data_IF_578762938782
#
_entry.id   IF_578762938782
#
_cell.length_a   1.000
_cell.length_b   1.000
_cell.length_c   1.000
_cell.angle_alpha   90.00
_cell.angle_beta   90.00
_cell.angle_gamma   90.00
#
_symmetry.space_group_name_H-M   'P 1'
#
loop_
_entity.id
_entity.type
_entity.pdbx_description
1 polymer ?
#
# COMPACT_ATOMS: atom_id res chain seq x y z
N UNK A 1 15.99 10.77 22.97
CA UNK A 1 14.84 11.58 22.16
C UNK A 1 15.27 12.44 21.20
N UNK A 2 16.46 13.03 20.74
CA UNK A 2 16.47 14.28 19.75
C UNK A 2 16.82 13.42 18.77
N UNK A 3 17.32 12.19 18.71
CA UNK A 3 17.53 11.34 17.64
C UNK A 3 16.31 10.74 17.30
N UNK A 4 15.29 10.02 18.73
CA UNK A 4 13.76 9.26 17.86
C UNK A 4 13.03 10.42 17.67
N UNK A 5 13.11 11.54 17.93
CA UNK A 5 12.74 12.75 17.30
C UNK A 5 12.63 12.69 15.76
N UNK A 6 13.73 13.22 15.44
CA UNK A 6 14.66 13.30 14.08
C UNK A 6 13.57 12.07 13.37
N UNK A 7 14.14 10.69 13.97
CA UNK A 7 13.83 9.76 13.00
C UNK A 7 12.53 9.50 13.27
N UNK A 8 11.34 10.28 13.84
CA UNK A 8 10.02 9.78 14.11
C UNK A 8 9.56 11.08 12.73
N UNK A 9 10.16 11.89 12.86
CA UNK A 9 9.61 12.92 11.38
C UNK A 9 10.01 12.91 9.90
N UNK A 10 11.05 12.30 10.05
CA UNK A 10 11.47 11.63 9.03
C UNK A 10 10.75 10.55 8.41
N UNK A 11 10.51 9.77 9.08
CA UNK A 11 9.15 8.41 9.28
C UNK A 11 7.60 8.98 8.87
N UNK A 12 7.40 10.07 9.62
CA UNK A 12 6.49 10.80 9.53
C UNK A 12 6.01 11.72 7.78
N UNK A 13 7.01 12.13 7.37
CA UNK A 13 7.15 13.41 6.35
C UNK A 13 7.33 11.86 5.12
N UNK A 14 7.26 10.62 5.02
CA UNK A 14 7.85 9.56 4.31
C UNK A 14 6.01 9.08 3.91
N UNK A 15 5.65 8.80 5.80
CA UNK A 15 4.27 8.19 5.78
C UNK A 15 3.23 8.47 5.34
N UNK A 16 3.21 9.99 5.16
CA UNK A 16 2.07 10.52 5.15
C UNK A 16 1.41 11.09 3.84
N UNK A 17 2.40 10.91 2.00
CA UNK A 17 2.15 10.52 1.28
C UNK A 17 2.18 9.19 0.79
N UNK A 18 2.81 8.27 1.26
CA UNK A 18 2.88 6.56 1.16
C UNK A 18 1.09 6.18 1.81
N UNK A 19 0.81 6.63 2.69
CA UNK A 19 -0.55 5.98 3.09
C UNK A 19 -1.75 6.86 2.54
N UNK A 20 -1.17 7.98 1.98
CA UNK A 20 -2.58 8.42 1.04
C UNK A 20 -2.90 7.73 -0.56
N UNK A 21 -1.46 7.49 -0.62
CA UNK A 21 -1.90 6.29 -2.06
C UNK A 21 -2.01 4.96 -1.73
N UNK A 22 -1.79 4.30 -0.21
CA UNK A 22 -2.25 3.05 -0.13
C UNK A 22 -3.62 2.68 0.25
N UNK A 23 -4.63 4.01 0.50
CA UNK A 23 -5.76 4.15 1.02
C UNK A 23 -6.15 4.44 -1.02
N UNK A 24 -6.01 5.43 -1.68
CA UNK A 24 -6.64 4.98 -2.79
C UNK A 24 -6.21 3.70 -3.56
N UNK A 25 -5.11 3.14 -3.35
CA UNK A 25 -5.05 2.06 -3.77
C UNK A 25 -6.70 0.81 -3.24
N UNK A 26 -6.26 0.92 -2.23
CA UNK A 26 -7.45 0.21 -1.57
C UNK A 26 -8.95 0.87 -1.81
N UNK A 27 -9.42 1.81 -2.88
CA UNK A 27 -10.47 2.13 -3.24
C UNK A 27 -10.94 2.77 -1.99
N UNK A 28 -10.46 3.42 -1.48
CA UNK A 28 -11.02 4.01 -0.28
C UNK A 28 -10.59 5.92 -0.83
N UNK A 29 -11.13 7.03 -0.17
CA UNK A 29 -10.62 8.32 -0.35
C UNK A 29 -9.34 8.68 -0.02
N UNK A 30 -8.19 9.22 0.19
CA UNK A 30 -6.99 9.50 0.42
C UNK A 30 -6.79 9.50 1.62
N UNK A 31 -7.71 10.49 2.94
CA UNK A 31 -7.69 11.05 4.40
C UNK A 31 -7.49 9.77 4.91
N UNK A 32 -8.63 8.86 4.60
CA UNK A 32 -8.30 7.60 5.55
C UNK A 32 -7.14 6.72 5.38
N UNK A 33 -5.94 7.01 4.66
CA UNK A 33 -4.57 6.74 4.57
C UNK A 33 -4.18 7.41 6.16
N UNK A 34 -4.47 8.89 5.99
CA UNK A 34 -4.13 9.26 7.20
C UNK A 34 -4.29 8.65 8.46
N UNK A 35 -5.75 8.57 8.69
CA UNK A 35 -5.98 7.73 9.93
C UNK A 35 -5.39 6.70 10.40
N UNK A 36 -5.14 5.31 9.25
CA UNK A 36 -4.69 4.38 9.04
C UNK A 36 -3.07 4.53 9.73
N UNK A 37 -2.53 5.92 9.21
CA UNK A 37 -1.07 6.22 10.23
C UNK A 37 -0.61 6.83 10.91
N UNK A 38 -2.18 6.79 11.78
CA UNK A 38 -1.90 7.75 12.91
C UNK A 38 -2.08 7.10 14.70
N UNK A 39 -3.28 6.22 14.32
CA UNK A 39 -3.87 5.60 15.20
C UNK A 39 -3.26 4.06 15.67
N UNK A 40 -3.19 3.56 14.59
CA UNK A 40 -2.17 1.93 14.67
C UNK A 40 -0.88 2.18 14.98
N UNK A 41 0.14 3.15 14.17
CA UNK A 41 1.58 3.37 14.87
C UNK A 41 1.46 4.05 16.29
N UNK A 42 0.95 4.49 17.03
CA UNK A 42 0.49 4.97 18.21
C UNK A 42 0.35 4.05 19.20
N UNK A 43 -0.24 3.15 19.17
CA UNK A 43 -1.30 1.76 19.78
C UNK A 43 0.36 0.90 19.56
N UNK A 44 0.40 0.63 18.27
CA UNK A 44 1.77 -0.56 18.41
C UNK A 44 3.07 0.21 19.09
N UNK A 45 3.61 1.27 19.31
CA UNK A 45 4.51 1.66 19.71
C UNK A 45 4.71 1.98 21.40
N UNK A 46 3.08 1.71 22.01
CA UNK A 46 2.52 1.72 23.26
C UNK A 46 2.71 0.32 23.78
N UNK A 47 2.03 -0.79 23.22
CA UNK A 47 1.61 -2.67 22.89
C UNK A 47 3.03 -3.09 22.27
N UNK A 48 3.39 -1.89 21.14
CA UNK A 48 4.53 -3.50 20.42
C UNK A 48 5.62 -3.98 20.98
N UNK A 49 6.37 -5.17 21.29
CA UNK A 49 7.63 -5.48 21.18
C UNK A 49 8.68 -5.28 20.36
N UNK A 50 8.82 -5.20 19.19
CA UNK A 50 9.54 -4.66 18.28
C UNK A 50 10.18 -2.78 18.00
N UNK A 51 11.34 -2.84 18.68
CA UNK A 51 12.13 -1.34 18.39
C UNK A 51 12.30 -0.96 17.13
N UNK A 52 11.90 -1.19 16.16
CA UNK A 52 12.63 -1.08 14.81
C UNK A 52 11.01 -1.35 13.70
N UNK A 53 9.71 -2.02 14.38
CA UNK A 53 8.60 -2.30 13.13
C UNK A 53 8.46 -1.04 13.41
N UNK A 54 7.80 -0.52 12.15
CA UNK A 54 7.04 1.19 12.25
C UNK A 54 5.79 0.17 11.41
N UNK A 55 4.67 0.48 11.91
CA UNK A 55 3.36 -0.36 11.62
C UNK A 55 2.22 0.53 10.94
N UNK A 56 1.66 0.64 10.18
CA UNK A 56 1.01 1.07 9.21
C UNK A 56 0.38 0.94 8.04
N UNK A 57 0.32 1.49 6.95
CA UNK A 57 -0.31 0.98 6.11
C UNK A 57 0.21 0.42 4.89
N UNK A 58 0.06 -1.09 3.88
CA UNK A 58 0.45 -1.46 3.38
C UNK A 58 -0.17 -1.69 2.24
N UNK A 59 0.81 -1.67 1.11
CA UNK A 59 0.31 -1.78 -0.11
C UNK A 59 -0.31 -3.11 -0.89
N UNK A 60 0.24 -4.80 -0.61
CA UNK A 60 -0.54 -5.57 -0.19
C UNK A 60 -1.61 -5.62 0.18
N UNK A 61 -1.83 -5.40 1.35
CA UNK A 61 -3.09 -5.19 2.42
C UNK A 61 -4.14 -4.45 1.72
N UNK A 62 -3.55 -3.36 1.66
CA UNK A 62 -4.32 -2.46 0.54
C UNK A 62 -5.04 -2.72 -0.78
N UNK A 63 -4.20 -3.70 -1.93
CA UNK A 63 -4.89 -4.05 -2.98
C UNK A 63 -6.00 -5.37 -2.75
N UNK A 64 -5.52 -6.11 -1.48
CA UNK A 64 -6.54 -7.52 -1.18
C UNK A 64 -7.48 -7.13 -0.43
N UNK A 65 -7.85 -5.42 0.51
CA UNK A 65 -8.98 -5.04 0.55
C UNK A 65 -9.75 -4.08 -0.74
N UNK A 66 -8.96 -4.07 -2.06
CA UNK A 66 -9.44 -3.36 -2.96
C UNK A 66 -10.27 -4.67 -3.69
N UNK A 67 -9.48 -5.56 -4.19
CA UNK A 67 -9.81 -7.20 -4.56
C UNK A 67 -11.20 -7.72 -3.76
N UNK A 68 -11.14 -7.60 -2.78
CA UNK A 68 -11.98 -8.37 -1.60
C UNK A 68 -13.02 -7.39 -1.46
N UNK A 69 -13.33 -6.31 -1.86
CA UNK A 69 -14.87 -5.55 -1.44
C UNK A 69 -14.82 -4.83 -2.98
N UNK A 70 -14.44 -5.09 -4.31
CA UNK A 70 -15.08 -4.45 -5.13
C UNK A 70 -16.18 -5.11 -6.10
N UNK A 71 -16.30 -6.60 -5.34
CA UNK A 71 -17.99 -7.10 -5.94
C UNK A 71 -18.88 -6.70 -5.09
N UNK A 72 -18.58 -6.31 -4.10
CA UNK A 72 -19.47 -5.86 -3.12
C UNK A 72 -20.15 -4.33 -3.65
N UNK A 73 -19.34 -3.69 -3.90
CA UNK A 73 -19.70 -2.05 -3.51
C UNK A 73 -19.09 -1.69 -4.70
N UNK A 74 -18.70 -0.21 -5.63
CA UNK A 74 -18.07 0.96 -6.59
C UNK A 74 -17.01 1.40 -5.25
N UNK A 75 -16.04 1.20 -5.70
CA UNK A 75 -14.76 2.02 -4.76
C UNK A 75 -15.11 3.70 -4.80
N UNK A 76 -15.23 4.32 -3.80
CA UNK A 76 -15.67 5.79 -3.33
C UNK A 76 -16.78 6.24 -2.53
N UNK A 77 -17.47 4.82 -3.00
CA UNK A 77 -19.17 5.08 -2.68
C UNK A 77 -19.00 4.51 -0.75
N UNK A 78 -20.18 5.23 -0.40
CA UNK A 78 -20.45 5.38 1.62
C UNK A 78 -20.33 4.03 1.83
N UNK A 79 -21.29 3.30 0.76
CA UNK A 79 -21.36 2.08 1.06
C UNK A 79 -20.17 0.68 1.39
N UNK A 80 -19.34 1.40 0.10
CA UNK A 80 -17.77 0.73 -0.39
C UNK A 80 -16.92 1.22 0.87
N UNK A 81 -17.13 2.15 1.85
CA UNK A 81 -16.58 2.57 2.97
C UNK A 81 -17.25 1.80 4.40
N UNK A 82 -18.34 1.66 4.09
CA UNK A 82 -18.81 0.78 5.39
C UNK A 82 -18.68 -0.51 5.26
N UNK A 83 -18.45 -1.00 3.83
CA UNK A 83 -17.83 -2.20 3.73
C UNK A 83 -16.50 -2.52 4.30
N UNK A 84 -15.55 -1.12 4.00
CA UNK A 84 -14.19 -1.11 4.57
C UNK A 84 -14.32 -1.77 6.05
N UNK A 85 -14.82 -0.51 7.18
CA UNK A 85 -14.67 -0.26 8.08
C UNK A 85 -15.17 -1.61 9.19
N UNK A 86 -16.04 -2.76 8.19
CA UNK A 86 -16.33 -3.79 8.58
C UNK A 86 -15.22 -4.93 8.37
N UNK A 87 -14.85 -4.50 7.33
CA UNK A 87 -13.44 -5.54 7.32
C UNK A 87 -12.46 -5.65 8.05
N UNK A 88 -12.53 -4.31 8.26
CA UNK A 88 -11.14 -3.71 9.30
C UNK A 88 -11.56 -4.45 10.63
N UNK A 89 -12.66 -4.05 10.98
CA UNK A 89 -13.19 -4.46 12.77
C UNK A 89 -13.09 -6.02 12.02
N UNK A 90 -13.64 -6.92 11.80
CA UNK A 90 -13.71 -8.30 11.51
C UNK A 90 -12.15 -8.77 12.02
N UNK A 91 -11.21 -8.00 10.62
CA UNK A 91 -9.86 -8.30 10.72
C UNK A 91 -9.37 -8.40 11.92
N UNK A 92 -9.38 -7.24 12.43
CA UNK A 92 -8.87 -6.49 13.93
C UNK A 92 -9.82 -7.72 15.14
N UNK A 93 -10.44 -8.26 14.63
CA UNK A 93 -10.68 -9.19 16.03
C UNK A 93 -10.44 -10.43 15.53
N UNK A 94 -10.20 -10.81 14.41
CA UNK A 94 -9.64 -12.31 14.21
C UNK A 94 -8.05 -12.25 14.74
N UNK A 95 -7.17 -11.24 14.64
CA UNK A 95 -5.83 -10.92 15.13
C UNK A 95 -5.87 -10.31 16.32
N UNK A 96 -6.49 -9.92 16.72
CA UNK A 96 -7.28 -10.05 18.62
C UNK A 96 -6.73 -11.33 18.64
N UNK A 97 -7.78 -12.25 18.40
CA UNK A 97 -8.03 -13.81 18.68
C UNK A 97 -7.25 -14.68 18.68
N UNK A 98 -6.59 -14.09 17.71
CA UNK A 98 -5.18 -14.78 17.43
C UNK A 98 -3.67 -14.65 18.40
N UNK A 99 -3.97 -13.44 18.32
CA UNK A 99 -2.80 -12.84 19.59
C UNK A 99 -3.37 -13.52 21.29
N UNK A 100 -4.56 -13.83 21.46
CA UNK A 100 -4.65 -13.99 22.97
C UNK A 100 -4.49 -15.39 23.00
N UNK A 101 -4.79 -16.17 21.72
CA UNK A 101 -4.73 -17.43 21.81
C UNK A 101 -3.16 -18.11 21.59
N UNK A 102 -2.60 -17.51 21.47
CA UNK A 102 -0.96 -17.09 21.26
C UNK A 102 -0.77 -18.06 19.91
N UNK A 103 -1.23 -17.80 18.57
CA UNK A 103 -0.77 -18.48 17.80
C UNK A 103 -0.14 -18.26 16.75
N UNK A 104 0.52 -16.98 17.03
CA UNK A 104 2.02 -16.71 16.53
C UNK A 104 2.53 -17.83 15.97
N UNK A 105 2.86 -18.86 16.77
CA UNK A 105 3.43 -20.10 16.45
C UNK A 105 3.14 -20.63 15.01
N UNK A 106 1.61 -20.28 14.34
CA UNK A 106 1.38 -20.88 12.96
C UNK A 106 2.41 -20.12 12.11
N UNK A 107 2.85 -18.84 12.35
CA UNK A 107 3.68 -18.00 11.27
C UNK A 107 5.30 -18.65 10.68
N UNK A 108 5.51 -19.49 12.00
CA UNK A 108 6.62 -19.86 11.79
C UNK A 108 6.50 -21.76 10.73
N UNK A 109 5.51 -21.86 10.20
CA UNK A 109 5.38 -22.93 9.54
C UNK A 109 5.29 -22.51 7.77
N UNK A 110 5.15 -21.05 7.76
CA UNK A 110 5.73 -20.50 7.03
C UNK A 110 7.16 -20.62 6.14
N UNK A 111 7.05 -21.47 5.13
CA UNK A 111 8.46 -21.56 4.61
C UNK A 111 9.01 -20.40 4.09
N UNK A 112 10.16 -19.65 4.36
CA UNK A 112 11.04 -18.89 3.15
C UNK A 112 11.01 -18.51 1.94
N UNK A 113 10.47 -20.03 1.19
CA UNK A 113 10.48 -20.02 -0.64
C UNK A 113 8.53 -19.25 -0.79
N UNK A 114 7.74 -19.81 0.32
CA UNK A 114 6.30 -18.89 0.43
C UNK A 114 6.36 -17.79 0.26
N UNK A 115 6.89 -17.58 1.62
CA UNK A 115 6.79 -15.57 1.52
C UNK A 115 7.69 -15.16 0.26
N UNK A 116 9.05 -15.55 0.20
CA UNK A 116 9.43 -15.04 -0.90
C UNK A 116 8.70 -14.94 -2.27
N UNK A 117 8.13 -15.94 -2.47
CA UNK A 117 6.89 -16.23 -3.88
C UNK A 117 5.73 -15.34 -3.68
N UNK A 118 5.45 -15.01 -2.69
CA UNK A 118 4.04 -14.48 -2.36
C UNK A 118 4.29 -12.86 -2.25
N UNK A 119 6.22 -12.30 -1.89
CA UNK A 119 6.65 -11.09 -1.75
C UNK A 119 6.66 -10.59 -3.01
N UNK A 120 7.37 -11.64 -4.04
CA UNK A 120 8.05 -11.13 -5.68
C UNK A 120 6.23 -10.90 -6.43
N UNK A 121 5.73 -11.81 -6.31
CA UNK A 121 4.15 -11.17 -6.94
C UNK A 121 3.52 -10.42 -6.83
N UNK A 122 3.45 -9.97 -5.37
CA UNK A 122 2.98 -8.91 -4.95
C UNK A 122 3.61 -7.60 -5.27
N UNK A 123 4.86 -7.70 -5.20
CA UNK A 123 5.71 -6.71 -5.87
C UNK A 123 5.18 -6.28 -7.14
N UNK A 124 5.46 -7.00 -8.07
CA UNK A 124 4.76 -7.07 -9.68
C UNK A 124 3.25 -7.06 -9.62
N UNK A 125 2.38 -7.31 -9.31
CA UNK A 125 1.09 -6.74 -8.77
C UNK A 125 0.85 -5.07 -8.72
N UNK A 126 2.08 -4.72 -7.22
CA UNK A 126 1.83 -3.53 -7.25
C UNK A 126 2.28 -2.36 -8.50
N UNK A 127 3.50 -3.16 -9.28
CA UNK A 127 4.46 -2.33 -10.13
C UNK A 127 3.38 -1.82 -11.33
N UNK A 128 2.87 -3.18 -11.25
CA UNK A 128 1.60 -3.10 -12.59
C UNK A 128 0.77 -2.34 -12.81
N UNK A 129 -0.09 -2.52 -11.21
CA UNK A 129 -1.26 -1.48 -11.29
C UNK A 129 -0.93 -0.05 -11.32
N UNK A 130 0.34 0.32 -10.73
CA UNK A 130 0.68 1.63 -10.92
C UNK A 130 0.68 2.05 -12.44
N UNK A 131 0.62 1.62 -13.36
CA UNK A 131 1.20 1.59 -14.99
C UNK A 131 -0.15 2.85 -15.23
N UNK A 132 -0.70 2.35 -14.82
CA UNK A 132 -2.19 2.80 -15.49
C UNK A 132 -2.36 4.31 -15.01
N UNK A 133 -1.61 5.26 -13.68
CA UNK A 133 -1.35 6.10 -12.95
C UNK A 133 -0.20 6.99 -13.52
N UNK A 134 0.73 5.85 -14.27
CA UNK A 134 2.16 6.38 -14.27
C UNK A 134 1.76 7.14 -15.64
N UNK A 135 0.91 6.85 -16.61
CA UNK A 135 0.30 7.12 -17.99
C UNK A 135 -0.76 8.34 -17.80
N UNK A 136 -1.49 8.08 -16.90
CA UNK A 136 -2.31 8.72 -16.40
C UNK A 136 -3.74 8.73 -17.52
N UNK A 137 -3.89 7.01 -17.34
CA UNK A 137 -5.21 6.95 -18.08
C UNK A 137 -5.62 6.18 -17.30
N UNK A 138 -7.27 6.40 -17.25
CA UNK A 138 -8.41 5.56 -16.34
C UNK A 138 -8.68 4.44 -17.19
N UNK A 139 -8.80 3.01 -16.65
CA UNK A 139 -9.03 2.22 -16.89
C UNK A 139 -9.33 0.95 -16.39
N UNK A 140 -10.83 0.88 -16.52
CA UNK A 140 -11.52 0.03 -16.00
C UNK A 140 -10.93 -1.52 -15.35
N UNK A 141 -10.61 -1.97 -14.35
CA UNK A 141 -10.38 -3.12 -13.37
C UNK A 141 -11.19 -4.56 -14.26
N UNK A 142 -10.35 -4.77 -14.68
CA UNK A 142 -10.72 -6.58 -15.65
C UNK A 142 -10.60 -7.53 -14.60
N UNK A 143 -11.63 -8.50 -14.79
CA UNK A 143 -11.86 -9.58 -13.71
C UNK A 143 -10.51 -10.08 -13.92
N UNK A 144 -9.43 -10.20 -14.07
CA UNK A 144 -8.50 -10.90 -14.80
C UNK A 144 -7.33 -9.58 -14.25
N UNK A 145 -5.54 -9.63 -13.82
CA UNK A 145 -4.81 -8.99 -13.50
C UNK A 145 -4.14 -8.54 -14.93
N UNK A 146 -3.89 -9.45 -15.69
CA UNK A 146 -3.77 -9.54 -17.43
C UNK A 146 -4.22 -8.66 -18.12
N UNK A 147 -5.64 -8.72 -18.02
CA UNK A 147 -6.64 -8.26 -19.00
C UNK A 147 -6.33 -6.55 -18.70
N UNK A 148 -6.39 -6.65 -17.68
CA UNK A 148 -6.24 -4.80 -16.50
C UNK A 148 -4.99 -4.20 -17.27
N UNK A 149 -4.23 -4.85 -17.21
CA UNK A 149 -2.63 -4.66 -18.04
C UNK A 149 -2.82 -4.61 -19.61
N UNK A 150 -3.01 -5.47 -20.12
CA UNK A 150 -3.47 -5.42 -21.61
C UNK A 150 -4.32 -3.77 -21.89
N UNK A 151 -5.15 -3.86 -21.23
CA UNK A 151 -6.21 -2.38 -21.53
C UNK A 151 -5.01 -0.90 -21.15
N UNK A 152 -4.34 -1.34 -19.92
CA UNK A 152 -3.69 0.02 -19.60
C UNK A 152 -2.79 0.07 -20.63
N UNK A 153 -2.24 -0.72 -21.66
CA UNK A 153 -0.89 -0.39 -22.34
C UNK A 153 -1.77 -0.06 -23.61
N UNK A 154 -3.06 -0.34 -24.16
CA UNK A 154 -3.72 -0.33 -25.19
C UNK A 154 -4.15 1.31 -24.82
N UNK A 155 -4.77 1.87 -23.62
CA UNK A 155 -4.69 3.18 -23.76
C UNK A 155 -3.83 4.03 -23.25
N UNK A 156 -2.63 3.40 -23.18
CA UNK A 156 -1.50 4.06 -23.09
C UNK A 156 -1.05 4.19 -23.98
N UNK A 157 -1.00 3.83 -25.35
CA UNK A 157 -0.44 4.02 -26.92
C UNK A 157 -1.20 5.48 -27.30
N UNK A 158 -2.73 5.05 -26.98
CA UNK A 158 -3.30 6.25 -27.98
C UNK A 158 -4.14 7.81 -26.83
N UNK A 159 -3.84 7.48 -25.54
CA UNK A 159 -4.62 8.08 -24.69
C UNK A 159 -3.24 8.96 -23.63
N UNK A 160 -2.36 9.01 -23.80
CA UNK A 160 -1.15 8.84 -22.26
C UNK A 160 -0.96 10.58 -22.21
N UNK A 161 -1.57 11.16 -21.05
CA UNK A 161 -1.56 12.01 -20.37
C UNK A 161 0.23 12.55 -20.47
N UNK A 162 0.58 13.52 -20.85
CA UNK A 162 2.17 13.30 -21.16
C UNK A 162 2.92 13.81 -19.60
N UNK A 163 1.90 15.27 -19.24
CA UNK A 163 2.12 15.52 -17.87
C UNK A 163 2.49 14.48 -17.00
N UNK A 164 1.03 13.53 -16.85
CA UNK A 164 1.82 12.63 -15.48
C UNK A 164 2.32 12.18 -15.85
N UNK A 165 3.01 11.12 -17.51
CA UNK A 165 4.01 10.41 -17.50
C UNK A 165 5.57 11.38 -17.53
N UNK A 166 5.28 12.60 -17.62
CA UNK A 166 7.14 13.26 -17.64
C UNK A 166 7.15 13.12 -16.06
N UNK A 167 6.27 13.41 -15.11
CA UNK A 167 6.64 13.76 -13.21
C UNK A 167 7.00 12.06 -13.21
N UNK A 168 6.22 10.99 -13.63
CA UNK A 168 6.52 9.86 -13.53
C UNK A 168 7.63 9.99 -13.62
N UNK A 169 8.18 9.90 -14.80
CA UNK A 169 9.89 9.88 -15.36
C UNK A 169 10.73 10.17 -14.71
N UNK A 170 10.53 11.57 -14.37
CA UNK A 170 10.98 12.56 -13.41
C UNK A 170 11.36 12.08 -12.09
N UNK A 171 10.32 11.51 -11.30
CA UNK A 171 10.08 11.26 -9.91
C UNK A 171 11.23 9.70 -10.24
N UNK A 172 10.53 8.94 -11.38
CA UNK A 172 12.01 7.93 -11.03
C UNK A 172 13.24 8.06 -11.14
N UNK A 173 13.79 9.04 -12.47
CA UNK A 173 15.25 9.66 -12.37
C UNK A 173 15.72 10.00 -11.29
N UNK A 174 15.37 11.36 -10.49
CA UNK A 174 15.47 11.59 -9.59
C UNK A 174 15.81 10.62 -8.17
N UNK A 175 14.84 9.61 -8.19
CA UNK A 175 15.47 8.55 -7.17
C UNK A 175 16.48 7.77 -7.40
N UNK A 176 16.21 7.67 -8.40
CA UNK A 176 17.67 6.76 -9.38
C UNK A 176 18.86 7.49 -9.02
N UNK A 177 19.08 8.63 -9.46
CA UNK A 177 20.00 9.65 -9.82
C UNK A 177 20.31 10.20 -8.33
N UNK A 178 19.60 10.10 -7.54
CA UNK A 178 19.76 10.19 -5.78
C UNK A 178 20.96 9.37 -5.34
N UNK A 179 20.23 8.03 -5.24
CA UNK A 179 21.07 6.96 -5.31
C UNK A 179 22.24 6.73 -5.82
N UNK A 180 22.91 7.43 -6.81
CA UNK A 180 24.22 7.64 -7.10
C UNK A 180 24.93 8.76 -6.69
N UNK A 181 24.10 10.14 -6.12
CA UNK A 181 24.91 11.12 -5.78
C UNK A 181 25.31 10.71 -4.14
N UNK A 182 24.62 10.48 -3.15
CA UNK A 182 24.66 10.08 -1.99
C UNK A 182 23.91 8.66 -1.41
N UNK A 183 24.16 7.83 -0.89
CA UNK A 183 24.23 6.43 -0.23
C UNK A 183 23.10 6.79 1.04
N UNK A 184 23.72 8.16 1.76
CA UNK A 184 23.30 8.18 2.73
C UNK A 184 21.58 8.88 2.67
N UNK A 185 20.95 9.87 1.48
CA UNK A 185 19.79 9.55 1.53
C UNK A 185 18.74 8.46 0.88
N UNK A 186 18.06 8.25 2.14
CA UNK A 186 16.84 7.22 2.37
C UNK A 186 16.11 7.40 1.17
N UNK A 187 15.94 6.60 0.09
CA UNK A 187 15.28 5.83 -0.91
C UNK A 187 14.04 5.22 -0.52
#
# INVERSE_FOLDING_TARGET
LKTDALSGLTVALVLVPQSMAYAQLAGLPAYYGLYASLVPPMVAALFGSSRQLATGPVAVVSLMTSSSLAPMAMSGTEGYISYAILLALMVGVFQFALGVLRLGVVVNFLSHPVVNGFTNAAALIIATSQLSKMFGVNVDSAEHHYETISRVVQAAVHYTHWPSFMMGVLAFLLMYGLRWISPRIPN
#
